data_IF_045254417209
#
_entry.id   IF_045254417209
#
_cell.length_a   1.000
_cell.length_b   1.000
_cell.length_c   1.000
_cell.angle_alpha   90.00
_cell.angle_beta   90.00
_cell.angle_gamma   90.00
#
_symmetry.space_group_name_H-M   'P 1'
#
loop_
_entity.id
_entity.type
_entity.pdbx_description
1 polymer ?
#
# COMPACT_ATOMS: atom_id res chain seq x y z
N UNK A 1 10.36 -3.60 -6.25
CA UNK A 1 9.09 -3.21 -5.57
C UNK A 1 9.27 -1.64 -5.05
N UNK A 2 8.13 -0.86 -5.53
CA UNK A 2 8.44 0.60 -5.20
C UNK A 2 7.18 0.69 -3.80
N UNK A 3 7.39 1.60 -2.82
CA UNK A 3 6.47 1.86 -2.08
C UNK A 3 5.15 3.04 -1.77
N UNK A 4 4.79 2.99 -0.81
CA UNK A 4 4.04 4.10 -0.81
C UNK A 4 4.78 6.10 -0.82
N UNK A 5 5.67 5.97 -0.59
CA UNK A 5 6.69 6.80 -0.15
C UNK A 5 6.75 7.60 -1.67
N UNK A 6 7.10 6.47 -3.06
CA UNK A 6 7.32 7.25 -4.05
C UNK A 6 6.11 7.47 -4.77
N UNK A 7 5.02 7.14 -4.62
CA UNK A 7 3.69 7.88 -4.83
C UNK A 7 3.54 9.02 -4.65
N UNK A 8 3.52 8.78 -3.17
CA UNK A 8 3.52 10.50 -2.35
C UNK A 8 4.10 11.71 -3.26
N UNK A 9 5.12 11.19 -3.46
CA UNK A 9 6.31 12.07 -4.03
C UNK A 9 5.97 12.39 -5.75
N UNK A 10 5.56 11.25 -6.21
CA UNK A 10 4.44 12.13 -7.54
C UNK A 10 3.55 12.57 -7.55
N UNK A 11 2.77 12.11 -6.87
CA UNK A 11 1.47 13.10 -6.15
C UNK A 11 1.80 14.09 -5.96
N UNK A 12 2.69 14.82 -5.90
CA UNK A 12 2.94 16.55 -5.73
C UNK A 12 4.45 16.94 -6.51
N UNK A 13 3.76 17.78 -7.01
CA UNK A 13 5.05 18.39 -7.95
C UNK A 13 5.80 19.47 -7.36
N UNK A 14 5.45 19.64 -6.05
CA UNK A 14 6.18 20.03 -5.48
C UNK A 14 6.80 19.56 -3.95
N UNK A 15 6.82 18.27 -4.32
CA UNK A 15 7.49 17.59 -3.03
C UNK A 15 9.16 17.60 -3.91
N UNK A 16 9.66 17.94 -2.93
CA UNK A 16 11.33 17.51 -2.89
C UNK A 16 12.26 16.82 -3.66
N UNK A 17 11.27 15.35 -3.45
CA UNK A 17 11.90 14.13 -4.37
C UNK A 17 11.10 13.78 -5.43
N UNK A 18 10.07 14.93 -6.08
CA UNK A 18 9.53 14.14 -7.27
C UNK A 18 9.92 14.13 -8.22
N UNK A 19 11.21 15.02 -8.98
CA UNK A 19 11.72 14.72 -9.85
C UNK A 19 12.99 13.48 -10.18
N UNK A 20 12.93 12.85 -8.40
CA UNK A 20 13.67 11.72 -8.19
C UNK A 20 12.61 10.80 -8.62
N UNK A 21 11.87 10.77 -7.92
CA UNK A 21 10.85 10.15 -7.89
C UNK A 21 9.92 9.50 -9.28
N UNK A 22 10.06 10.30 -10.30
CA UNK A 22 10.13 10.32 -11.89
C UNK A 22 11.17 9.44 -12.66
N UNK A 23 12.32 10.29 -12.12
CA UNK A 23 13.68 9.88 -12.78
C UNK A 23 13.94 8.33 -12.50
N UNK A 24 13.43 7.59 -11.03
CA UNK A 24 13.38 6.19 -11.19
C UNK A 24 12.42 5.07 -11.46
N UNK A 25 11.37 5.71 -11.63
CA UNK A 25 10.59 5.34 -12.49
C UNK A 25 10.96 5.39 -14.53
N UNK A 26 11.26 6.37 -14.89
CA UNK A 26 11.69 5.97 -15.85
C UNK A 26 12.60 5.19 -16.45
N UNK A 27 13.34 4.95 -15.09
CA UNK A 27 14.53 4.06 -15.51
C UNK A 27 14.47 2.57 -14.80
N UNK A 28 13.92 1.85 -14.64
CA UNK A 28 13.46 1.15 -13.70
C UNK A 28 12.29 -0.03 -14.84
N UNK A 29 13.20 -0.99 -15.42
CA UNK A 29 11.80 -1.81 -16.10
C UNK A 29 11.21 -2.90 -15.16
N UNK A 30 10.44 -3.27 -15.54
CA UNK A 30 8.81 -4.01 -14.74
C UNK A 30 8.62 -3.62 -13.13
N UNK A 31 8.76 -2.42 -12.67
CA UNK A 31 8.52 -1.76 -11.79
C UNK A 31 6.94 -2.74 -11.09
N UNK A 32 7.37 -2.86 -10.46
CA UNK A 32 5.90 -3.68 -9.46
C UNK A 32 5.51 -3.05 -7.83
N UNK A 33 4.41 -2.79 -7.59
CA UNK A 33 3.51 -2.01 -6.72
C UNK A 33 3.12 -3.03 -5.41
N UNK A 34 3.74 -2.75 -4.80
CA UNK A 34 2.53 -3.56 -3.54
C UNK A 34 0.92 -3.36 -3.49
N UNK A 35 0.34 -4.27 -3.43
CA UNK A 35 -1.43 -4.08 -3.15
C UNK A 35 -1.87 -2.76 -1.80
N UNK A 36 -0.58 -3.17 -0.47
CA UNK A 36 -0.49 -2.45 0.25
C UNK A 36 -0.22 -0.71 0.15
N UNK A 37 0.48 -0.46 -0.43
CA UNK A 37 1.09 0.60 -0.72
C UNK A 37 -0.34 1.16 -1.63
N UNK A 38 -1.38 0.99 -1.77
CA UNK A 38 -2.50 1.59 -2.31
C UNK A 38 -3.66 1.46 -1.20
N UNK A 39 -3.57 0.74 -0.27
CA UNK A 39 -3.98 0.51 1.27
C UNK A 39 -3.37 1.89 1.92
N UNK A 40 -2.08 1.86 1.95
CA UNK A 40 -1.99 3.17 2.94
C UNK A 40 -1.79 4.27 2.39
N UNK A 41 -1.80 4.49 0.53
CA UNK A 41 -1.53 5.89 0.57
C UNK A 41 -3.32 6.05 0.69
N UNK A 42 -4.69 5.42 0.82
CA UNK A 42 -5.79 5.51 0.90
C UNK A 42 -5.83 6.21 1.76
N UNK A 43 -5.41 5.21 3.28
CA UNK A 43 -5.61 6.06 4.91
C UNK A 43 -4.65 6.90 4.75
N UNK A 44 -3.57 7.51 4.21
CA UNK A 44 -3.04 8.65 4.63
C UNK A 44 -3.89 9.87 3.95
N UNK A 45 -5.01 9.84 2.91
CA UNK A 45 -6.40 10.36 2.24
C UNK A 45 -7.17 10.65 3.51
N UNK A 46 -7.44 9.10 3.74
CA UNK A 46 -8.55 9.70 4.75
C UNK A 46 -8.24 9.91 5.89
N UNK A 47 -6.74 9.89 6.78
CA UNK A 47 -6.61 10.49 7.77
C UNK A 47 -6.14 12.26 7.68
N UNK A 48 -6.43 12.99 6.14
CA UNK A 48 -6.03 13.92 6.09
C UNK A 48 -4.55 14.80 6.14
N UNK A 49 -3.48 13.29 5.95
CA UNK A 49 -2.43 13.83 5.68
C UNK A 49 -1.98 14.03 4.35
N UNK A 50 -2.76 13.21 3.17
CA UNK A 50 -2.48 13.92 2.07
C UNK A 50 -3.87 14.07 1.38
N UNK A 51 -4.01 15.69 1.40
CA UNK A 51 -5.06 16.22 0.71
C UNK A 51 -5.34 16.18 -1.07
N UNK A 52 -6.06 15.80 -1.37
CA UNK A 52 -6.33 15.40 -3.13
C UNK A 52 -7.72 15.61 -3.07
N UNK A 53 -7.79 15.65 -4.40
CA UNK A 53 -9.06 15.91 -5.35
C UNK A 53 -9.83 14.41 -5.75
N UNK A 54 -10.65 13.85 -5.15
CA UNK A 54 -11.14 12.33 -5.72
C UNK A 54 -12.70 12.96 -6.37
N UNK A 55 -12.61 11.78 -7.27
CA UNK A 55 -11.99 10.42 -7.62
C UNK A 55 -10.85 11.52 -8.52
N UNK A 56 -10.60 12.33 -9.04
CA UNK A 56 -9.89 12.23 -10.03
C UNK A 56 -8.46 12.28 -9.72
N UNK A 57 -7.93 12.31 -8.64
CA UNK A 57 -6.41 11.96 -8.09
C UNK A 57 -6.68 10.06 -8.19
N UNK A 58 -7.67 9.02 -7.77
CA UNK A 58 -7.29 7.68 -8.40
C UNK A 58 -7.57 7.36 -9.90
N UNK A 59 -7.87 7.90 -10.41
CA UNK A 59 -7.82 8.20 -11.88
C UNK A 59 -7.11 8.50 -12.50
N UNK A 60 -6.06 9.56 -11.96
CA UNK A 60 -5.23 10.20 -12.86
C UNK A 60 -3.90 9.00 -12.06
N UNK A 61 -3.73 8.26 -11.38
CA UNK A 61 -2.42 7.33 -10.76
C UNK A 61 -2.54 5.90 -11.11
N UNK A 62 -3.92 5.82 -11.48
CA UNK A 62 -4.01 4.57 -12.65
C UNK A 62 -3.37 4.85 -14.07
N UNK A 63 -3.89 6.04 -14.47
CA UNK A 63 -2.83 6.54 -16.06
C UNK A 63 -1.04 6.87 -15.58
N UNK A 64 -0.94 7.34 -14.38
CA UNK A 64 0.37 7.34 -14.29
C UNK A 64 1.54 5.79 -14.10
N UNK A 65 0.85 5.00 -13.36
CA UNK A 65 1.18 3.80 -13.40
C UNK A 65 0.76 2.68 -14.61
N UNK A 66 -0.27 3.13 -15.28
CA UNK A 66 -0.04 2.57 -16.71
C UNK A 66 1.06 3.52 -17.90
N UNK A 67 1.32 4.48 -17.73
CA UNK A 67 2.30 5.10 -18.43
C UNK A 67 3.54 4.49 -18.00
N UNK A 68 4.41 4.31 -16.91
CA UNK A 68 5.73 3.92 -16.33
C UNK A 68 5.05 2.09 -16.49
N UNK A 69 3.82 1.48 -16.77
CA UNK A 69 4.41 0.25 -16.72
C UNK A 69 4.19 -0.63 -15.60
N UNK A 70 3.61 0.52 -14.35
CA UNK A 70 4.04 -0.25 -12.82
C UNK A 70 3.04 -1.08 -13.01
N UNK A 71 3.23 -2.33 -12.37
CA UNK A 71 2.19 -3.35 -12.03
C UNK A 71 1.95 -3.60 -10.52
N UNK A 72 0.55 -3.67 -10.39
CA UNK A 72 -0.02 -3.86 -9.22
C UNK A 72 0.02 -5.25 -8.89
N UNK A 73 0.86 -5.99 -7.57
CA UNK A 73 0.58 -7.23 -7.46
C UNK A 73 -0.62 -7.42 -6.65
N UNK A 74 -1.39 -8.86 -6.88
CA UNK A 74 -2.51 -9.35 -5.87
C UNK A 74 -1.97 -9.68 -4.34
N UNK A 75 -3.28 -8.92 -3.85
CA UNK A 75 -2.78 -8.91 -2.28
C UNK A 75 -3.10 -10.22 -2.07
N UNK A 76 -2.24 -11.38 -1.31
CA UNK A 76 -1.92 -12.77 -0.92
C UNK A 76 -1.39 -12.42 0.60
N UNK A 77 -2.20 -13.61 1.60
CA UNK A 77 -1.52 -13.54 2.78
C UNK A 77 -0.25 -13.55 3.36
N UNK A 78 0.80 -14.47 2.77
CA UNK A 78 2.22 -14.32 2.08
C UNK A 78 2.84 -13.19 2.12
N UNK A 79 2.54 -11.62 1.68
CA UNK A 79 2.65 -10.79 1.45
C UNK A 79 2.79 -10.05 2.72
N UNK A 80 1.91 -10.28 3.75
CA UNK A 80 2.17 -10.26 5.77
C UNK A 80 3.46 -10.55 6.33
N UNK A 81 3.86 -12.04 5.58
CA UNK A 81 4.71 -12.28 6.38
C UNK A 81 6.00 -11.95 5.93
N UNK A 82 6.46 -11.31 4.43
CA UNK A 82 7.57 -11.16 4.35
C UNK A 82 8.02 -9.36 4.91
N UNK A 83 6.55 -8.89 5.02
CA UNK A 83 6.40 -7.17 5.57
C UNK A 83 6.79 -7.51 7.06
N UNK A 84 6.10 -8.25 8.21
CA UNK A 84 6.73 -8.78 9.33
C UNK A 84 8.19 -9.38 9.79
N UNK A 85 8.19 -10.14 8.80
CA UNK A 85 9.96 -10.16 8.85
C UNK A 85 10.73 -8.82 8.43
N UNK A 86 10.53 -8.02 7.68
CA UNK A 86 11.53 -6.96 7.04
C UNK A 86 11.16 -5.74 8.50
N UNK A 87 10.64 -5.58 9.64
CA UNK A 87 10.23 -5.07 10.63
C UNK A 87 9.36 -4.35 10.60
N UNK A 88 8.32 -4.49 9.74
CA UNK A 88 6.94 -3.68 10.46
C UNK A 88 6.01 -4.35 11.51
N UNK A 89 6.69 -5.13 12.21
CA UNK A 89 6.29 -5.61 13.32
C UNK A 89 6.90 -4.58 14.32
N UNK A 90 5.37 -3.83 14.49
CA UNK A 90 5.63 -2.58 15.58
C UNK A 90 5.47 -2.80 16.86
N UNK A 91 6.77 -3.12 17.19
CA UNK A 91 7.74 -3.64 18.64
C UNK A 91 7.12 -2.29 19.58
N UNK A 92 5.74 -2.84 20.11
CA UNK A 92 5.13 -2.68 21.32
C UNK A 92 3.38 -2.99 21.39
N UNK A 93 2.96 -4.24 22.27
CA UNK A 93 1.84 -3.53 23.20
C UNK A 93 0.42 -3.91 22.21
N UNK A 94 -0.10 -5.26 22.15
CA UNK A 94 -0.53 -6.13 23.30
C UNK A 94 -0.73 -7.80 22.28
N UNK A 95 -0.25 -8.85 23.21
CA UNK A 95 -1.18 -9.80 23.01
C UNK A 95 -2.93 -9.45 22.86
N UNK A 96 -2.96 -9.84 21.94
CA UNK A 96 -4.52 -10.81 21.31
C UNK A 96 -4.43 -11.66 21.15
N UNK A 97 -4.42 -12.66 22.43
CA UNK A 97 -4.79 -14.04 22.13
C UNK A 97 -5.73 -14.49 21.20
N UNK A 98 -5.40 -14.43 19.67
CA UNK A 98 -6.49 -15.34 19.30
C UNK A 98 -7.19 -16.70 19.90
N UNK A 99 -8.64 -16.12 20.40
CA UNK A 99 -9.26 -17.17 21.05
C UNK A 99 -9.78 -17.63 19.91
N UNK A 100 -9.86 -18.98 19.74
CA UNK A 100 -10.49 -19.92 18.28
C UNK A 100 -12.11 -19.93 19.13
N UNK A 101 -12.79 -19.28 18.02
CA UNK A 101 -13.76 -18.86 18.03
C UNK A 101 -14.67 -20.17 18.76
N UNK A 102 -15.60 -20.45 19.57
CA UNK A 102 -16.75 -21.14 20.48
C UNK A 102 -16.87 -22.06 19.42
N UNK A 103 -16.70 -23.71 19.59
CA UNK A 103 -17.25 -24.85 18.52
C UNK A 103 -18.90 -24.31 18.57
N UNK A 104 -19.22 -24.21 17.46
CA UNK A 104 -20.59 -24.55 16.99
C UNK A 104 -21.22 -25.81 17.89
N UNK A 105 -21.66 -26.05 18.98
CA UNK A 105 -22.48 -27.04 19.73
C UNK A 105 -23.28 -27.47 18.35
N UNK A 106 -23.21 -28.29 18.07
CA UNK A 106 -24.17 -29.10 17.37
C UNK A 106 -25.50 -29.52 18.11
N UNK A 107 -26.41 -28.92 18.04
CA UNK A 107 -27.78 -29.27 18.58
C UNK A 107 -27.88 -30.65 17.78
N UNK A 108 -28.33 -31.66 18.88
CA UNK A 108 -28.95 -32.59 18.60
C UNK A 108 -30.14 -32.73 19.14
N UNK A 109 -30.86 -33.45 18.25
CA UNK A 109 -32.46 -33.82 18.28
C UNK A 109 -33.47 -33.24 18.36
#
# INVERSE_FOLDING_TARGET
MIETDVLVALASRTDRHHGEARRLLERLTAVKLSPYSLVELDLLIASQCLRVRLPDFYSALEEVLAYYGVEVLRPRPAHFEVAWASGGGMASRSSVACTPPRRLRRVRS
#
